data_IF_293017029480
#
_entry.id   IF_293017029480
#
_cell.length_a   1.000
_cell.length_b   1.000
_cell.length_c   1.000
_cell.angle_alpha   90.00
_cell.angle_beta   90.00
_cell.angle_gamma   90.00
#
_symmetry.space_group_name_H-M   'P 1'
#
loop_
_entity.id
_entity.type
_entity.pdbx_description
1 polymer ?
#
# COMPACT_ATOMS: atom_id res chain seq x y z
N UNK A 1 6.09 -9.71 13.84
CA UNK A 1 4.38 -9.64 13.35
C UNK A 1 4.82 -8.74 11.61
N UNK A 2 3.99 -9.92 11.07
CA UNK A 2 4.21 -8.67 9.46
C UNK A 2 2.82 -7.64 9.41
N UNK A 3 3.26 -6.30 8.84
CA UNK A 3 2.67 -5.15 9.09
C UNK A 3 1.42 -5.08 8.94
N UNK A 4 1.23 -5.38 7.84
CA UNK A 4 -0.26 -5.69 7.13
C UNK A 4 -0.69 -6.41 7.19
N UNK A 5 -0.68 -7.37 7.52
CA UNK A 5 -1.08 -8.92 8.05
C UNK A 5 -2.40 -8.92 8.35
N UNK A 6 -2.54 -8.25 9.57
CA UNK A 6 -3.86 -7.94 10.16
C UNK A 6 -5.15 -6.96 9.39
N UNK A 7 -4.29 -6.54 8.65
CA UNK A 7 -5.21 -5.32 7.44
C UNK A 7 -5.79 -5.77 6.17
N UNK A 8 -5.17 -6.70 5.98
CA UNK A 8 -5.48 -7.81 4.90
C UNK A 8 -6.36 -8.99 5.63
N UNK A 9 -6.36 -9.39 6.96
CA UNK A 9 -7.47 -10.37 7.77
C UNK A 9 -8.82 -9.52 7.94
N UNK A 10 -8.19 -8.30 8.22
CA UNK A 10 -9.95 -7.52 8.61
C UNK A 10 -10.93 -7.17 7.70
N UNK A 11 -10.40 -7.64 6.01
CA UNK A 11 -11.22 -7.14 5.13
C UNK A 11 -12.31 -8.20 4.67
N UNK A 12 -11.60 -9.65 5.18
CA UNK A 12 -12.47 -10.42 4.80
C UNK A 12 -13.04 -11.17 3.74
N UNK A 13 -12.18 -10.60 2.60
CA UNK A 13 -12.15 -10.99 1.26
C UNK A 13 -11.28 -11.83 0.82
N UNK A 14 -10.13 -12.10 1.65
CA UNK A 14 -9.33 -13.23 0.87
C UNK A 14 -9.01 -14.46 1.71
N UNK A 15 -8.44 -15.46 1.59
CA UNK A 15 -8.31 -16.54 2.32
C UNK A 15 -6.94 -17.81 2.13
N UNK A 16 -6.37 -18.16 3.55
CA UNK A 16 -5.50 -18.76 2.78
C UNK A 16 -5.39 -20.01 2.41
N UNK A 17 -4.52 -20.55 1.35
CA UNK A 17 -4.79 -21.63 0.58
C UNK A 17 -4.17 -23.15 1.75
N UNK A 18 -4.85 -24.06 1.47
CA UNK A 18 -3.95 -25.01 2.65
C UNK A 18 -2.89 -25.67 1.56
N UNK A 19 -2.48 -25.45 0.53
CA UNK A 19 -1.05 -25.71 0.29
C UNK A 19 -1.52 -24.91 -1.37
N UNK A 20 0.22 -24.89 -1.38
CA UNK A 20 0.36 -24.46 -3.30
C UNK A 20 0.00 -24.63 -4.17
N UNK A 21 -0.61 -23.97 -5.00
CA UNK A 21 -1.73 -24.66 -5.75
C UNK A 21 -1.23 -24.53 -7.21
N UNK A 22 0.14 -24.17 -7.45
CA UNK A 22 0.31 -23.83 -8.75
C UNK A 22 2.00 -25.20 -8.98
N UNK A 23 1.66 -25.46 -10.30
CA UNK A 23 2.38 -26.32 -10.53
C UNK A 23 4.29 -25.96 -10.27
N UNK A 24 4.59 -25.12 -10.81
CA UNK A 24 5.82 -24.35 -10.69
C UNK A 24 6.20 -24.22 -9.30
N UNK A 25 5.36 -23.67 -8.18
CA UNK A 25 5.89 -23.81 -6.50
C UNK A 25 6.16 -24.91 -6.48
N UNK A 26 5.00 -26.46 -6.28
CA UNK A 26 5.53 -27.45 -6.41
C UNK A 26 6.28 -28.31 -6.40
N UNK A 27 6.79 -27.97 -8.47
CA UNK A 27 8.12 -28.48 -8.90
C UNK A 27 9.40 -28.29 -7.72
N UNK A 28 8.95 -26.65 -7.34
CA UNK A 28 10.47 -26.04 -6.80
C UNK A 28 9.89 -26.49 -5.14
N UNK A 29 9.18 -26.74 -4.54
CA UNK A 29 9.38 -27.23 -3.20
C UNK A 29 9.67 -28.60 -3.31
N UNK A 30 9.82 -29.38 -3.87
CA UNK A 30 10.43 -30.97 -4.25
C UNK A 30 11.83 -30.78 -5.08
N UNK A 31 11.93 -29.82 -5.50
CA UNK A 31 13.78 -29.95 -5.91
C UNK A 31 14.62 -30.18 -5.35
N UNK A 32 15.42 -31.17 -5.24
CA UNK A 32 16.73 -31.47 -4.56
C UNK A 32 17.63 -30.08 -4.67
N UNK A 33 18.00 -30.21 -6.01
CA UNK A 33 18.84 -29.07 -6.56
C UNK A 33 18.43 -27.47 -5.96
N UNK A 34 17.74 -27.23 -5.28
CA UNK A 34 16.86 -26.05 -4.37
C UNK A 34 17.27 -26.13 -3.21
N UNK A 35 17.58 -27.12 -2.52
CA UNK A 35 17.12 -27.28 -1.18
C UNK A 35 18.12 -26.59 -0.36
N UNK A 36 19.50 -26.10 -0.84
CA UNK A 36 20.53 -25.32 0.39
C UNK A 36 19.98 -24.00 -0.12
N UNK A 37 19.39 -23.27 -0.88
CA UNK A 37 18.55 -21.61 -1.29
C UNK A 37 17.28 -21.79 -0.98
N UNK A 38 16.67 -22.44 -0.89
CA UNK A 38 14.93 -22.18 -0.36
C UNK A 38 15.09 -21.99 1.56
N UNK A 39 14.03 -20.82 1.19
CA UNK A 39 13.85 -20.03 2.78
C UNK A 39 13.26 -21.18 3.42
N UNK A 40 13.23 -21.15 4.97
CA UNK A 40 13.03 -22.29 5.47
C UNK A 40 11.92 -21.64 6.14
N UNK A 41 11.15 -21.41 6.03
CA UNK A 41 9.61 -20.86 6.34
C UNK A 41 9.14 -19.80 4.96
N UNK A 42 8.08 -20.16 4.31
CA UNK A 42 7.33 -19.83 3.70
C UNK A 42 6.18 -20.08 3.55
N UNK A 43 5.20 -18.85 3.89
CA UNK A 43 4.11 -18.88 4.41
C UNK A 43 2.98 -19.41 3.11
N UNK A 44 1.96 -20.03 3.61
CA UNK A 44 1.07 -20.17 2.62
C UNK A 44 0.30 -19.17 1.30
N UNK A 45 0.20 -19.25 0.39
CA UNK A 45 -0.28 -18.33 -0.06
C UNK A 45 -1.74 -17.71 0.00
N UNK A 46 -2.27 -16.74 0.09
CA UNK A 46 -3.78 -16.33 0.15
C UNK A 46 -3.95 -15.75 -1.30
N UNK A 47 -5.56 -16.17 -1.62
CA UNK A 47 -6.31 -15.74 -2.60
C UNK A 47 -7.22 -15.02 -2.62
N UNK A 48 -8.05 -14.09 -3.30
CA UNK A 48 -9.36 -13.48 -2.90
C UNK A 48 -10.13 -14.80 -2.64
N UNK A 49 -11.49 -14.86 -1.86
CA UNK A 49 -12.15 -15.53 -1.97
C UNK A 49 -13.58 -15.49 -3.39
N UNK A 50 -14.00 -16.48 -3.93
CA UNK A 50 -14.60 -16.62 -4.61
C UNK A 50 -15.82 -15.20 -4.81
N UNK A 51 -15.66 -14.41 -5.77
CA UNK A 51 -16.62 -13.46 -6.28
C UNK A 51 -15.91 -12.26 -5.73
N UNK A 52 -14.84 -12.29 -4.56
CA UNK A 52 -14.36 -11.37 -3.82
C UNK A 52 -13.22 -10.44 -5.42
N UNK A 53 -12.72 -9.18 -4.70
CA UNK A 53 -11.98 -8.72 -5.65
C UNK A 53 -10.92 -7.99 -4.59
N UNK A 54 -9.48 -8.37 -4.27
CA UNK A 54 -8.85 -7.85 -3.37
C UNK A 54 -7.72 -6.53 -3.44
N UNK A 55 -8.62 -6.09 -4.85
CA UNK A 55 -7.44 -4.44 -5.37
C UNK A 55 -7.44 -3.78 -5.04
N UNK A 56 -6.56 -2.75 -4.49
CA UNK A 56 -6.48 -1.19 -4.27
C UNK A 56 -7.94 -0.45 -5.24
N UNK A 57 -7.41 -0.57 -6.31
CA UNK A 57 -8.58 0.04 -7.74
C UNK A 57 -9.37 -0.78 -7.48
N UNK A 58 -10.22 -1.94 -7.21
CA UNK A 58 -11.55 -1.95 -6.52
C UNK A 58 -12.28 -1.74 -5.49
N UNK A 59 -11.87 -1.43 -4.25
CA UNK A 59 -11.87 -0.13 -2.97
C UNK A 59 -11.90 0.79 -3.09
N UNK A 60 -10.79 1.26 -4.10
CA UNK A 60 -10.82 2.37 -4.13
C UNK A 60 -12.34 3.13 -5.15
N UNK A 61 -13.02 2.48 -6.11
CA UNK A 61 -13.70 2.56 -6.75
C UNK A 61 -15.49 2.11 -5.74
N UNK A 62 -15.25 1.41 -4.65
CA UNK A 62 -16.12 1.44 -3.62
C UNK A 62 -16.44 2.54 -2.99
N UNK A 63 -15.69 3.67 -3.23
CA UNK A 63 -15.54 4.70 -2.37
C UNK A 63 -15.08 4.31 -0.52
N UNK A 64 -14.18 3.41 -0.56
CA UNK A 64 -13.86 2.64 0.36
C UNK A 64 -11.71 3.24 0.68
N UNK A 65 -11.89 3.98 1.75
CA UNK A 65 -10.03 4.31 2.20
C UNK A 65 -9.60 3.20 2.89
N UNK A 66 -8.78 2.50 2.37
CA UNK A 66 -8.07 1.76 2.72
C UNK A 66 -6.72 2.14 4.23
N UNK A 67 -6.57 0.68 4.43
CA UNK A 67 -5.30 1.66 5.62
C UNK A 67 -3.94 1.70 4.79
N UNK A 68 -3.71 1.20 3.54
CA UNK A 68 -3.16 1.31 2.68
C UNK A 68 -3.20 2.94 1.80
N UNK A 69 -3.72 3.47 1.61
CA UNK A 69 -4.28 4.55 1.37
C UNK A 69 -4.21 5.79 2.05
N UNK A 70 -4.83 5.57 4.14
CA UNK A 70 -3.86 6.27 4.61
C UNK A 70 -2.50 6.19 4.94
N UNK A 71 -2.07 5.25 4.77
CA UNK A 71 -0.24 5.41 4.83
C UNK A 71 0.03 6.00 3.88
N UNK A 72 -0.15 5.80 2.67
CA UNK A 72 0.33 6.70 1.50
C UNK A 72 -0.04 8.18 1.88
N UNK A 73 -1.45 8.38 2.49
CA UNK A 73 -1.39 10.14 2.40
C UNK A 73 -0.26 10.24 3.37
N UNK A 74 -0.24 9.70 4.63
CA UNK A 74 0.88 10.26 5.86
C UNK A 74 2.28 10.16 5.33
N UNK A 75 3.35 9.24 4.73
CA UNK A 75 4.24 9.14 3.82
C UNK A 75 4.06 10.18 2.59
N UNK A 76 3.16 10.60 1.68
CA UNK A 76 3.52 11.71 0.90
C UNK A 76 3.52 13.22 1.16
N UNK A 77 2.87 13.33 2.76
CA UNK A 77 3.08 14.20 3.64
C UNK A 77 4.16 14.63 4.21
N UNK A 78 5.21 13.39 3.81
CA UNK A 78 6.38 13.44 4.92
C UNK A 78 6.60 14.24 6.49
N UNK A 79 5.59 13.65 6.94
CA UNK A 79 5.28 14.29 8.86
C UNK A 79 5.01 15.57 8.83
N UNK A 80 4.69 16.72 7.51
CA UNK A 80 4.46 17.84 7.45
C UNK A 80 3.08 18.44 7.86
N UNK A 81 2.05 17.23 8.18
CA UNK A 81 0.80 17.51 8.67
C UNK A 81 1.12 17.54 10.65
N UNK A 82 2.18 16.74 10.55
CA UNK A 82 1.95 15.78 12.36
C UNK A 82 3.27 17.80 13.01
N UNK A 83 3.90 17.85 12.23
CA UNK A 83 4.78 19.17 12.19
C UNK A 83 3.95 20.14 12.30
N UNK A 84 2.82 20.44 11.66
CA UNK A 84 1.44 21.60 11.73
C UNK A 84 0.84 22.12 12.76
N UNK A 85 0.47 21.01 13.22
CA UNK A 85 -0.25 20.82 14.41
C UNK A 85 0.66 20.96 15.97
N UNK A 86 2.10 20.56 15.76
CA UNK A 86 2.99 21.30 16.58
C UNK A 86 3.43 22.50 16.33
N UNK A 87 3.65 23.60 16.98
CA UNK A 87 4.21 25.11 17.46
C UNK A 87 5.69 25.01 16.07
N UNK A 88 6.25 23.95 15.92
CA UNK A 88 7.44 23.83 15.40
C UNK A 88 7.33 24.37 13.42
N UNK A 89 6.30 24.02 13.21
CA UNK A 89 6.02 24.70 11.67
C UNK A 89 5.99 26.45 11.26
N UNK A 90 5.33 26.26 12.21
CA UNK A 90 5.14 28.43 12.49
C UNK A 90 6.97 28.62 12.69
N UNK A 91 7.92 28.01 13.25
CA UNK A 91 8.89 28.80 13.53
C UNK A 91 9.85 28.75 12.52
N UNK A 92 9.43 27.11 11.30
CA UNK A 92 10.35 26.79 10.24
C UNK A 92 9.66 27.40 9.07
N UNK A 93 8.71 27.83 8.93
CA UNK A 93 8.05 29.21 8.01
C UNK A 93 8.80 30.59 8.24
N UNK A 94 9.13 30.83 9.31
CA UNK A 94 10.09 32.09 9.52
C UNK A 94 11.13 31.74 8.70
N UNK A 95 11.75 30.53 8.97
CA UNK A 95 13.31 30.54 8.16
C UNK A 95 13.04 30.65 6.73
N UNK A 96 12.19 30.47 6.06
CA UNK A 96 11.94 30.00 4.90
C UNK A 96 12.08 28.85 4.47
N UNK A 97 12.61 27.43 5.33
CA UNK A 97 12.83 26.08 4.83
C UNK A 97 11.61 25.52 4.50
N UNK A 98 10.11 26.16 4.20
CA UNK A 98 9.03 25.59 4.06
C UNK A 98 8.72 26.12 2.56
N UNK A 99 9.15 27.15 1.84
CA UNK A 99 8.85 27.70 0.90
C UNK A 99 9.52 26.28 -0.02
N UNK A 100 8.12 25.46 -0.59
CA UNK A 100 8.61 24.82 -2.18
C UNK A 100 8.64 25.87 -3.04
N UNK A 101 9.52 25.70 -3.99
CA UNK A 101 9.20 26.50 -5.67
C UNK A 101 8.05 26.12 -6.07
N UNK A 102 7.19 27.10 -6.45
CA UNK A 102 6.10 27.27 -7.28
C UNK A 102 6.11 25.77 -8.47
N UNK A 103 6.80 25.85 -9.31
CA UNK A 103 7.46 24.55 -10.04
C UNK A 103 6.82 25.52 -11.48
N UNK A 104 6.36 24.05 -12.79
CA UNK A 104 5.86 24.23 -13.40
C UNK A 104 4.96 22.55 -13.54
N UNK A 105 4.05 22.40 -13.42
CA UNK A 105 3.59 21.48 -13.25
C UNK A 105 2.51 20.55 -14.36
N UNK A 106 2.38 21.60 -15.91
CA UNK A 106 1.84 20.92 -17.27
C UNK A 106 0.44 20.46 -17.08
N UNK A 107 0.06 20.99 -16.08
CA UNK A 107 -1.50 20.41 -16.11
C UNK A 107 -1.51 19.26 -14.91
N UNK A 108 -0.77 18.99 -14.37
CA UNK A 108 -0.71 18.25 -13.40
C UNK A 108 -1.57 18.69 -11.73
N UNK A 109 -2.66 17.70 -11.47
CA UNK A 109 -3.26 18.14 -10.28
C UNK A 109 -2.67 18.25 -9.08
N UNK A 110 -1.35 18.74 -8.79
CA UNK A 110 -0.61 17.79 -7.29
C UNK A 110 -1.44 19.25 -5.92
N UNK A 111 -1.51 18.46 -4.65
CA UNK A 111 -2.19 18.93 -4.28
C UNK A 111 -0.82 19.59 -2.83
N UNK A 112 -1.13 20.60 -2.35
CA UNK A 112 -0.09 21.03 -0.85
C UNK A 112 -0.44 19.96 -0.20
N UNK A 113 -1.69 19.52 0.19
CA UNK A 113 -1.30 18.29 1.19
C UNK A 113 -2.20 17.60 0.54
N UNK A 114 -2.02 15.75 1.18
CA UNK A 114 -2.05 14.40 0.03
C UNK A 114 -3.43 14.08 1.55
N UNK A 115 -4.45 13.38 0.91
CA UNK A 115 -5.33 12.96 2.29
C UNK A 115 -5.73 11.83 1.66
N UNK A 116 -6.17 10.83 2.60
CA UNK A 116 -6.84 9.48 2.08
C UNK A 116 -7.74 9.25 0.83
N UNK A 117 -8.38 10.13 0.87
CA UNK A 117 -9.76 10.72 0.05
C UNK A 117 -8.90 11.31 -1.38
N UNK A 118 -8.15 11.32 -1.37
CA UNK A 118 -7.06 12.11 -2.60
C UNK A 118 -6.55 10.65 -3.03
N UNK A 119 -5.89 10.11 -1.96
CA UNK A 119 -5.53 9.09 -2.91
C UNK A 119 -6.05 8.01 -3.51
N UNK A 120 -7.12 7.67 -3.05
CA UNK A 120 -8.60 6.98 -3.08
C UNK A 120 -9.31 7.25 -4.59
N UNK A 121 -9.15 8.35 -4.57
CA UNK A 121 -9.82 8.94 -5.70
C UNK A 121 -8.93 9.04 -7.26
N UNK A 122 -7.76 9.27 -7.02
CA UNK A 122 -6.65 9.05 -8.03
C UNK A 122 -6.71 7.32 -8.24
N UNK A 123 -6.45 6.36 -7.49
CA UNK A 123 -6.63 5.31 -7.46
C UNK A 123 -7.81 4.70 -8.15
N UNK A 124 -8.86 5.09 -7.67
CA UNK A 124 -10.08 4.83 -8.53
C UNK A 124 -9.92 5.52 -9.76
N UNK A 125 -9.51 6.62 -10.36
CA UNK A 125 -9.82 6.97 -11.71
C UNK A 125 -8.45 6.34 -12.52
N UNK A 126 -8.25 5.78 -12.16
CA UNK A 126 -6.79 4.99 -12.45
C UNK A 126 -5.56 5.59 -13.02
N UNK A 127 -5.01 7.47 -12.14
CA UNK A 127 -3.68 7.80 -12.00
C UNK A 127 -2.88 7.41 -11.55
N UNK A 128 -3.08 6.78 -10.32
CA UNK A 128 -2.07 6.65 -9.57
C UNK A 128 -2.39 4.82 -9.20
N UNK A 129 -1.61 4.15 -8.95
CA UNK A 129 -1.53 2.75 -7.97
C UNK A 129 -0.81 2.17 -7.12
N UNK A 130 -1.41 1.34 -6.06
CA UNK A 130 -0.68 0.88 -5.00
C UNK A 130 -0.58 -0.36 -5.26
N UNK A 131 0.85 -1.15 -5.61
CA UNK A 131 1.41 -2.05 -5.71
C UNK A 131 1.52 -2.99 -4.27
N UNK A 132 0.65 -3.65 -4.32
CA UNK A 132 0.54 -4.18 -2.16
C UNK A 132 -0.07 -5.54 -2.23
N UNK A 133 0.34 -7.09 -3.24
CA UNK A 133 -0.10 -7.89 -3.10
C UNK A 133 -0.19 -8.31 -1.92
N UNK A 134 -1.33 -9.24 -1.38
CA UNK A 134 -1.68 -9.74 -0.43
C UNK A 134 -0.68 -10.89 0.22
N UNK A 135 -0.21 -11.46 -0.81
CA UNK A 135 1.31 -12.37 -0.16
C UNK A 135 2.52 -11.66 0.42
N UNK A 136 2.55 -10.18 -0.04
CA UNK A 136 3.48 -9.38 0.66
C UNK A 136 2.95 -8.76 1.71
N UNK A 137 2.69 -9.43 3.09
CA UNK A 137 1.99 -8.47 4.09
C UNK A 137 3.09 -7.90 5.23
N UNK A 138 4.25 -7.84 4.78
CA UNK A 138 5.65 -7.41 5.36
C UNK A 138 5.71 -5.79 4.82
#
# INVERSE_FOLDING_TARGET
SALRAAWIESRADSESLGARSSDFARRHAQAVELAAVRFPSLPLPRRARSGANVSQMHYARLGQVTPEMEFIAIRENQLLVELGENQLLESLADKGLLKQHPGQSFGASIQSRITPEFVRAEVARGRAIIPNNINHPN
#
